data_IF_700781435551
#
_entry.id   IF_700781435551
#
_cell.length_a   1.000
_cell.length_b   1.000
_cell.length_c   1.000
_cell.angle_alpha   90.00
_cell.angle_beta   90.00
_cell.angle_gamma   90.00
#
_symmetry.space_group_name_H-M   'P 1'
#
loop_
_entity.id
_entity.type
_entity.pdbx_description
1 polymer ?
#
# COMPACT_ATOMS: atom_id res chain seq x y z
N UNK A 1 57.70 59.66 -0.51
CA UNK A 1 58.13 58.14 0.59
C UNK A 1 57.50 56.56 0.55
N UNK A 2 58.63 56.12 0.34
CA UNK A 2 58.18 54.54 0.03
C UNK A 2 57.24 53.50 0.29
N UNK A 3 57.64 53.14 -0.84
CA UNK A 3 56.79 51.72 -1.18
C UNK A 3 56.72 50.58 -0.14
N UNK A 4 55.82 49.92 0.13
CA UNK A 4 56.13 48.23 -0.03
C UNK A 4 54.74 47.37 -0.55
N UNK A 5 55.36 46.92 -1.64
CA UNK A 5 54.82 45.66 -2.22
C UNK A 5 54.74 44.52 -1.68
N UNK A 6 53.86 43.64 -1.34
CA UNK A 6 54.15 42.46 -1.29
C UNK A 6 52.87 42.06 -2.56
N UNK A 7 53.61 41.10 -3.44
CA UNK A 7 53.03 40.24 -4.20
C UNK A 7 52.39 38.99 -4.17
N UNK A 8 51.54 38.40 -4.50
CA UNK A 8 50.83 37.02 -5.01
C UNK A 8 51.44 35.68 -4.71
N UNK A 9 50.85 34.80 -4.84
CA UNK A 9 49.57 34.34 -5.31
C UNK A 9 48.98 32.96 -4.65
N UNK A 10 47.50 33.09 -5.79
CA UNK A 10 46.70 31.63 -5.71
C UNK A 10 46.84 30.31 -5.08
N UNK A 11 45.81 29.81 -4.26
CA UNK A 11 45.31 28.83 -3.92
C UNK A 11 43.70 28.61 -4.41
N UNK A 12 43.03 28.49 -5.20
CA UNK A 12 42.67 27.30 -5.77
C UNK A 12 41.11 27.04 -5.43
N UNK A 13 40.30 26.76 -6.39
CA UNK A 13 38.75 26.74 -6.49
C UNK A 13 38.35 26.09 -5.12
N UNK A 14 37.99 25.85 -4.14
CA UNK A 14 37.63 24.84 -3.55
C UNK A 14 36.00 24.38 -4.04
N UNK A 15 36.73 23.56 -5.00
CA UNK A 15 35.54 23.02 -5.65
C UNK A 15 34.67 22.50 -4.31
N UNK A 16 33.52 22.79 -5.32
CA UNK A 16 31.94 22.35 -4.83
C UNK A 16 32.22 20.75 -4.49
N UNK A 17 32.43 20.04 -3.85
CA UNK A 17 32.34 18.40 -3.15
C UNK A 17 31.05 18.87 -3.09
N UNK A 18 30.06 18.94 -4.24
CA UNK A 18 29.01 18.49 -4.42
C UNK A 18 28.81 16.90 -3.78
N UNK A 19 28.86 16.56 -2.50
CA UNK A 19 28.39 14.80 -2.61
C UNK A 19 27.28 14.49 -3.25
N UNK A 20 27.66 13.99 -4.68
CA UNK A 20 26.67 12.98 -4.89
C UNK A 20 26.37 12.24 -4.23
N UNK A 21 25.44 12.69 -3.20
CA UNK A 21 25.10 11.54 -2.25
C UNK A 21 23.91 11.05 -3.18
N UNK A 22 24.47 9.60 -3.51
CA UNK A 22 23.21 8.59 -4.69
C UNK A 22 22.36 8.75 -4.05
N UNK A 23 21.23 9.74 -4.06
CA UNK A 23 20.02 9.16 -3.89
C UNK A 23 19.66 7.87 -4.19
N UNK A 24 19.97 6.96 -2.77
CA UNK A 24 19.02 5.57 -3.37
C UNK A 24 17.81 5.81 -3.09
N UNK A 25 17.27 5.72 -4.15
CA UNK A 25 15.40 5.41 -4.81
C UNK A 25 15.64 4.54 -3.87
N UNK A 26 14.73 4.66 -2.38
CA UNK A 26 14.15 2.98 -2.34
C UNK A 26 13.38 2.73 -3.46
N UNK A 27 13.55 1.24 -4.00
CA UNK A 27 12.71 1.20 -5.40
C UNK A 27 11.58 0.52 -4.56
N UNK A 28 10.77 1.24 -5.03
CA UNK A 28 9.23 1.18 -4.45
C UNK A 28 8.95 0.04 -5.36
N UNK A 29 8.75 -1.46 -4.02
CA UNK A 29 8.37 -2.50 -4.81
C UNK A 29 6.82 -2.63 -5.90
N UNK A 30 6.96 -3.06 -6.94
CA UNK A 30 6.16 -2.83 -7.83
C UNK A 30 4.93 -3.18 -7.17
N UNK A 31 3.77 -2.25 -7.92
CA UNK A 31 2.72 -2.50 -7.41
C UNK A 31 1.72 -4.21 -7.10
N UNK A 32 2.27 -4.66 -8.36
CA UNK A 32 2.07 -5.96 -8.32
C UNK A 32 2.86 -7.21 -7.40
N UNK A 33 4.25 -6.40 -6.92
CA UNK A 33 4.86 -7.49 -5.36
C UNK A 33 3.84 -6.99 -4.39
N UNK A 34 3.06 -5.91 -3.94
CA UNK A 34 2.80 -5.87 -2.90
C UNK A 34 1.32 -6.51 -3.12
N UNK A 35 1.12 -6.85 -4.18
CA UNK A 35 -0.42 -7.51 -4.43
C UNK A 35 -0.45 -8.78 -4.23
N UNK A 36 0.85 -9.40 -4.55
CA UNK A 36 1.30 -10.83 -4.46
C UNK A 36 1.39 -10.77 -2.87
N UNK A 37 2.23 -10.21 -2.20
CA UNK A 37 2.52 -10.12 -0.81
C UNK A 37 1.44 -10.03 0.21
N UNK A 38 0.60 -8.93 -0.15
CA UNK A 38 0.54 -8.38 1.15
C UNK A 38 -1.42 -8.93 1.12
N UNK A 39 -2.21 -9.16 0.16
CA UNK A 39 -3.29 -10.17 -0.13
C UNK A 39 -3.84 -11.14 0.25
N UNK A 40 -2.68 -12.51 0.53
CA UNK A 40 -2.86 -13.73 0.96
C UNK A 40 -3.18 -13.49 2.50
N UNK A 41 -1.96 -12.26 2.97
CA UNK A 41 -2.03 -11.94 4.62
C UNK A 41 -3.55 -11.29 4.92
N UNK A 42 -3.54 -10.23 4.03
CA UNK A 42 -4.97 -9.17 4.47
C UNK A 42 -5.98 -10.45 4.98
N UNK A 43 -6.41 -11.67 3.25
CA UNK A 43 -7.45 -12.31 3.67
C UNK A 43 -7.74 -13.20 4.53
N UNK A 44 -7.17 -13.85 5.04
CA UNK A 44 -6.34 -14.64 5.94
C UNK A 44 -6.65 -13.87 7.02
N UNK A 45 -6.36 -12.61 7.61
CA UNK A 45 -6.98 -12.22 8.86
C UNK A 45 -8.31 -11.49 8.84
N UNK A 46 -8.65 -11.41 7.68
CA UNK A 46 -10.06 -11.03 7.46
C UNK A 46 -10.91 -12.37 7.70
N UNK A 47 -10.69 -13.29 7.22
CA UNK A 47 -11.35 -15.14 7.19
C UNK A 47 -11.45 -15.24 8.71
N UNK A 48 -10.05 -15.03 9.30
CA UNK A 48 -10.25 -15.00 10.60
C UNK A 48 -11.30 -14.49 11.67
N UNK A 49 -10.62 -13.38 11.28
CA UNK A 49 -11.97 -12.58 12.35
C UNK A 49 -13.35 -12.79 11.67
N UNK A 50 -13.48 -12.66 10.52
CA UNK A 50 -15.24 -13.46 10.02
C UNK A 50 -15.23 -14.09 10.49
N UNK A 51 -14.74 -15.64 10.87
CA UNK A 51 -15.12 -16.49 11.46
C UNK A 51 -15.27 -16.40 13.10
N UNK A 52 -14.69 -15.65 13.62
CA UNK A 52 -14.40 -15.57 15.05
C UNK A 52 -16.03 -14.94 15.63
N UNK A 53 -16.18 -13.97 14.28
CA UNK A 53 -17.47 -12.86 14.44
C UNK A 53 -18.46 -13.74 13.98
N UNK A 54 -18.26 -14.92 13.55
CA UNK A 54 -19.96 -15.49 12.64
C UNK A 54 -19.64 -16.80 14.51
N UNK A 55 -19.25 -17.11 14.88
CA UNK A 55 -19.39 -17.76 16.10
C UNK A 55 -20.13 -17.02 17.19
N UNK A 56 -19.59 -16.08 17.35
CA UNK A 56 -19.96 -14.92 18.54
C UNK A 56 -21.44 -14.19 18.47
N UNK A 57 -21.76 -14.28 17.02
CA UNK A 57 -23.16 -13.49 16.57
C UNK A 57 -23.99 -14.26 15.76
N UNK A 58 -23.41 -15.40 14.99
CA UNK A 58 -24.41 -16.08 14.38
C UNK A 58 -24.19 -14.99 12.46
N UNK A 59 -24.03 -16.14 11.19
CA UNK A 59 -24.31 -15.64 10.00
C UNK A 59 -24.80 -14.65 9.89
N UNK A 60 -26.33 -14.47 10.09
CA UNK A 60 -27.37 -13.89 9.53
C UNK A 60 -27.16 -12.53 9.73
N UNK A 61 -26.58 -12.47 11.25
CA UNK A 61 -26.64 -11.35 12.03
C UNK A 61 -25.30 -10.19 11.98
N UNK A 62 -24.25 -11.06 11.61
CA UNK A 62 -23.08 -10.73 11.10
C UNK A 62 -23.37 -10.25 9.63
N UNK A 63 -23.94 -10.68 8.46
CA UNK A 63 -23.86 -10.10 7.29
C UNK A 63 -24.93 -8.97 7.15
N UNK A 64 -25.47 -8.77 8.46
CA UNK A 64 -26.03 -7.74 8.07
C UNK A 64 -25.91 -6.61 8.95
N UNK A 65 -24.92 -6.80 9.88
CA UNK A 65 -23.71 -5.80 9.94
C UNK A 65 -22.94 -5.30 9.64
N UNK A 66 -22.13 -6.05 8.70
CA UNK A 66 -21.01 -5.92 8.00
C UNK A 66 -22.05 -5.56 6.20
N UNK A 67 -23.09 -5.62 5.86
CA UNK A 67 -23.66 -5.02 5.14
C UNK A 67 -23.83 -3.55 5.27
N UNK A 68 -24.54 -3.53 6.55
CA UNK A 68 -24.84 -2.21 7.03
C UNK A 68 -23.80 -0.99 7.26
N UNK A 69 -23.74 0.05 7.77
CA UNK A 69 -22.55 1.38 8.34
C UNK A 69 -21.95 1.13 8.86
N UNK A 70 -21.19 1.53 9.46
CA UNK A 70 -19.94 1.63 10.57
C UNK A 70 -20.87 2.28 11.84
N UNK A 71 -21.96 3.04 11.58
CA UNK A 71 -22.71 3.70 12.36
C UNK A 71 -23.92 2.77 12.77
N UNK A 72 -23.84 1.66 12.37
CA UNK A 72 -25.09 0.93 12.62
C UNK A 72 -24.33 -0.23 13.56
N UNK A 73 -23.01 -0.61 13.67
CA UNK A 73 -22.76 -1.06 14.62
C UNK A 73 -22.60 -0.57 16.05
N UNK A 74 -22.01 1.14 15.27
CA UNK A 74 -22.23 1.71 16.98
C UNK A 74 -23.23 2.19 17.72
N UNK A 75 -24.70 2.27 17.00
CA UNK A 75 -25.90 2.15 17.38
C UNK A 75 -26.38 1.03 18.07
N UNK A 76 -26.02 -0.14 17.59
CA UNK A 76 -26.09 -1.71 18.12
C UNK A 76 -25.90 -1.61 19.91
N UNK A 77 -26.65 -1.42 20.77
CA UNK A 77 -26.42 -1.85 22.26
C UNK A 77 -27.03 -3.00 22.79
N UNK A 78 -26.47 -4.06 21.89
CA UNK A 78 -26.92 -5.39 21.82
C UNK A 78 -25.15 -5.36 22.07
N UNK A 79 -24.48 -5.53 20.99
CA UNK A 79 -22.99 -5.69 20.66
C UNK A 79 -22.40 -5.31 21.70
N UNK A 80 -21.41 -6.33 22.19
CA UNK A 80 -20.46 -5.76 23.47
C UNK A 80 -19.32 -4.72 22.64
N UNK A 81 -18.48 -4.50 23.82
CA UNK A 81 -17.58 -3.01 23.14
C UNK A 81 -16.30 -3.80 22.15
N UNK A 82 -15.73 -5.22 22.90
CA UNK A 82 -15.16 -6.27 21.77
C UNK A 82 -15.76 -6.21 20.82
N UNK A 83 -17.27 -6.54 20.11
CA UNK A 83 -17.13 -6.73 19.00
C UNK A 83 -17.41 -5.86 18.22
N UNK A 84 -17.83 -4.88 18.67
CA UNK A 84 -17.74 -3.36 18.03
C UNK A 84 -16.38 -3.32 17.40
N UNK A 85 -15.31 -3.44 18.55
CA UNK A 85 -13.88 -3.04 18.25
C UNK A 85 -13.73 -4.32 16.76
N UNK A 86 -14.24 -5.46 17.01
CA UNK A 86 -13.64 -6.06 16.16
C UNK A 86 -14.29 -5.95 14.83
N UNK A 87 -15.60 -5.26 14.53
CA UNK A 87 -16.63 -5.30 13.61
C UNK A 87 -15.89 -4.30 12.89
N UNK A 88 -15.67 -3.07 13.84
CA UNK A 88 -15.12 -2.09 13.03
C UNK A 88 -13.53 -2.48 12.53
N UNK A 89 -12.98 -3.13 12.94
CA UNK A 89 -11.63 -4.20 12.26
C UNK A 89 -11.46 -4.74 11.00
N UNK A 90 -12.63 -5.42 10.74
CA UNK A 90 -13.04 -6.38 9.69
C UNK A 90 -13.81 -5.20 8.76
N UNK A 91 -14.27 -3.87 9.13
CA UNK A 91 -15.04 -3.08 8.12
C UNK A 91 -13.45 -2.29 7.79
N UNK A 92 -12.62 -1.82 8.48
CA UNK A 92 -11.41 -1.42 7.57
C UNK A 92 -10.66 -2.66 7.00
N UNK A 93 -10.27 -3.40 7.33
CA UNK A 93 -9.34 -4.82 6.31
C UNK A 93 -10.26 -5.08 5.17
N UNK A 94 -11.52 -4.83 5.06
CA UNK A 94 -12.42 -5.64 3.97
C UNK A 94 -12.55 -4.05 2.89
N UNK A 95 -12.55 -2.36 3.79
CA UNK A 95 -12.51 -1.61 2.67
C UNK A 95 -10.70 -1.67 2.00
N UNK A 96 -9.87 -2.07 2.90
CA UNK A 96 -8.45 -1.79 2.45
C UNK A 96 -8.00 -2.73 1.36
N UNK A 97 -8.57 -3.94 1.35
CA UNK A 97 -8.82 -5.22 0.70
C UNK A 97 -9.34 -4.64 -1.11
N UNK A 98 -10.76 -3.92 -0.67
CA UNK A 98 -11.35 -3.07 -1.59
C UNK A 98 -10.47 -2.22 -2.34
N UNK A 99 -9.67 -1.49 -1.61
CA UNK A 99 -8.75 -0.17 -2.26
C UNK A 99 -7.50 -0.83 -2.93
N UNK A 100 -6.90 -1.97 -2.33
CA UNK A 100 -5.78 -2.89 -3.03
C UNK A 100 -6.29 -3.33 -4.20
N UNK A 101 -7.53 -4.28 -4.52
CA UNK A 101 -8.29 -4.65 -5.75
C UNK A 101 -8.35 -3.48 -6.58
N UNK A 102 -9.01 -2.54 -6.22
CA UNK A 102 -9.37 -1.66 -7.34
C UNK A 102 -8.32 -0.78 -7.44
N UNK A 103 -7.13 -0.44 -6.84
CA UNK A 103 -5.85 0.40 -7.31
C UNK A 103 -4.70 -0.36 -7.99
N UNK A 104 -5.14 -2.28 -8.18
CA UNK A 104 -4.84 -3.09 -8.55
C UNK A 104 -5.56 -3.50 -10.02
N UNK A 105 -5.32 -2.97 -11.37
CA UNK A 105 -5.68 -3.57 -12.38
C UNK A 105 -6.05 -5.26 -12.22
N UNK A 106 -6.89 -5.71 -12.90
CA UNK A 106 -7.79 -7.02 -12.90
C UNK A 106 -6.50 -7.14 -13.72
N UNK A 107 -5.99 -8.25 -13.65
CA UNK A 107 -4.70 -9.15 -14.51
C UNK A 107 -4.84 -10.21 -14.46
N UNK A 108 -6.75 -10.57 -15.27
CA UNK A 108 -6.62 -12.17 -15.78
C UNK A 108 -5.39 -12.66 -16.43
N UNK A 109 -5.30 -14.02 -16.43
CA UNK A 109 -4.53 -14.88 -16.79
C UNK A 109 -5.03 -14.20 -18.19
N UNK A 110 -6.04 -13.88 -18.72
CA UNK A 110 -6.26 -13.73 -20.36
C UNK A 110 -5.76 -12.13 -20.28
N UNK A 111 -5.87 -11.29 -19.34
CA UNK A 111 -5.41 -9.89 -19.95
C UNK A 111 -3.89 -10.09 -19.98
N UNK A 112 -2.98 -10.79 -19.18
CA UNK A 112 -1.67 -11.22 -19.11
C UNK A 112 -1.23 -11.69 -20.27
N UNK A 113 -1.85 -12.51 -20.76
CA UNK A 113 -1.54 -13.11 -22.32
C UNK A 113 -1.90 -12.08 -23.31
N UNK A 114 -2.66 -11.61 -23.61
CA UNK A 114 -2.83 -10.37 -24.17
C UNK A 114 -1.53 -9.42 -24.33
N UNK A 115 -1.65 -9.10 -23.57
CA UNK A 115 -0.72 -7.85 -23.01
C UNK A 115 0.92 -8.42 -23.57
N UNK A 116 1.35 -9.64 -23.22
CA UNK A 116 2.59 -10.48 -23.54
C UNK A 116 2.79 -10.41 -24.97
N UNK A 117 1.45 -10.97 -25.75
CA UNK A 117 1.40 -10.73 -26.84
C UNK A 117 1.45 -9.81 -28.23
N UNK A 118 0.88 -8.47 -27.33
CA UNK A 118 0.91 -7.14 -27.79
C UNK A 118 2.44 -7.07 -27.63
N UNK A 119 2.95 -6.90 -26.56
CA UNK A 119 4.29 -6.84 -26.08
C UNK A 119 5.53 -7.54 -27.19
N UNK A 120 5.29 -8.44 -27.58
CA UNK A 120 6.33 -9.16 -28.88
C UNK A 120 5.63 -9.18 -30.01
N UNK A 121 4.47 -8.87 -29.95
CA UNK A 121 4.40 -8.08 -31.28
C UNK A 121 4.60 -7.04 -31.70
N UNK A 122 5.04 -6.26 -31.26
CA UNK A 122 5.54 -4.27 -31.08
C UNK A 122 6.85 -4.72 -31.23
N UNK A 123 7.12 -5.95 -30.43
CA UNK A 123 9.19 -5.95 -30.64
C UNK A 123 9.47 -6.61 -31.59
N UNK A 124 8.42 -7.26 -32.77
CA UNK A 124 8.74 -7.54 -33.92
C UNK A 124 8.06 -6.99 -35.00
N UNK A 125 7.60 -5.89 -35.25
CA UNK A 125 7.37 -4.65 -36.06
C UNK A 125 8.19 -3.56 -36.25
#
# INVERSE_FOLDING_TARGET
MSASEVRRPGAGMQQTTGSLRAKSEAVQPSLWDRLVNDLPGLTSEIDGLRHVLLDELGADRLDTLVAGSTRAIDADVVLTPDQKRRLHRLAVQTQHRVEIESRGVVVSARVLREAVRRDIEALFN
#
